data_IF_256782050606
#
_entry.id   IF_256782050606
#
_cell.length_a   1.000
_cell.length_b   1.000
_cell.length_c   1.000
_cell.angle_alpha   90.00
_cell.angle_beta   90.00
_cell.angle_gamma   90.00
#
_symmetry.space_group_name_H-M   'P 1'
#
loop_
_entity.id
_entity.type
_entity.pdbx_description
1 polymer ?
#
# COMPACT_ATOMS: atom_id res chain seq x y z
N UNK A 1 -18.50 28.99 55.73
CA UNK A 1 -19.34 28.47 55.89
C UNK A 1 -18.74 26.90 54.85
N UNK A 2 -18.75 26.11 55.37
CA UNK A 2 -19.40 25.04 55.58
C UNK A 2 -19.44 24.22 54.49
N UNK A 3 -19.22 23.32 54.10
CA UNK A 3 -19.33 21.88 53.93
C UNK A 3 -20.98 21.49 53.61
N UNK A 4 -20.29 20.23 52.61
CA UNK A 4 -20.75 19.18 52.45
C UNK A 4 -20.14 18.01 51.49
N UNK A 5 -19.45 17.00 52.18
CA UNK A 5 -18.46 15.83 51.69
C UNK A 5 -19.61 14.55 52.21
N UNK A 6 -20.04 14.06 51.30
CA UNK A 6 -20.68 12.87 51.66
C UNK A 6 -19.84 11.82 50.30
N UNK A 7 -19.25 10.31 50.97
CA UNK A 7 -18.99 9.67 50.03
C UNK A 7 -19.88 8.08 49.72
N UNK A 8 -20.10 7.85 48.38
CA UNK A 8 -20.59 6.42 48.13
C UNK A 8 -19.65 5.39 48.18
N UNK A 9 -20.25 4.12 48.65
CA UNK A 9 -20.01 2.89 49.46
C UNK A 9 -19.44 1.82 47.65
N UNK A 10 -18.21 1.40 48.19
CA UNK A 10 -18.00 -0.11 47.93
C UNK A 10 -18.96 -0.74 48.19
N UNK A 11 -19.85 -1.57 47.37
CA UNK A 11 -20.22 -2.61 47.87
C UNK A 11 -20.74 -3.45 46.30
N UNK A 12 -19.79 -4.50 45.99
CA UNK A 12 -20.15 -5.74 45.22
C UNK A 12 -19.21 -6.23 44.34
N UNK A 13 -18.41 -6.85 44.92
CA UNK A 13 -17.31 -8.32 44.34
C UNK A 13 -17.85 -9.50 45.18
N UNK A 14 -18.35 -10.34 44.57
CA UNK A 14 -18.43 -11.87 44.78
C UNK A 14 -19.31 -12.47 43.75
N UNK A 15 -18.23 -13.38 43.48
CA UNK A 15 -19.06 -14.90 42.84
C UNK A 15 -19.46 -14.83 41.25
N UNK A 16 -18.27 -15.49 40.58
CA UNK A 16 -18.65 -17.09 40.21
C UNK A 16 -17.01 -17.38 39.89
N UNK A 17 -16.24 -17.63 40.74
CA UNK A 17 -15.45 -19.15 40.17
C UNK A 17 -16.27 -20.91 39.86
N UNK A 18 -16.09 -21.92 39.78
CA UNK A 18 -16.75 -22.91 39.32
C UNK A 18 -17.13 -23.57 38.53
N UNK A 19 -16.32 -23.75 37.03
CA UNK A 19 -16.53 -25.21 36.35
C UNK A 19 -15.87 -25.59 35.59
N UNK A 20 -14.42 -26.19 36.23
CA UNK A 20 -13.59 -27.06 35.81
C UNK A 20 -13.51 -28.41 35.80
N UNK A 21 -14.08 -28.85 35.40
CA UNK A 21 -14.39 -30.60 35.44
C UNK A 21 -14.49 -30.89 33.98
N UNK A 22 -13.39 -31.63 33.72
CA UNK A 22 -13.10 -32.82 33.09
C UNK A 22 -14.07 -34.03 32.11
N UNK A 23 -14.10 -33.70 30.79
CA UNK A 23 -14.40 -34.85 29.77
C UNK A 23 -13.13 -35.62 29.19
N UNK A 24 -12.45 -36.62 29.82
CA UNK A 24 -11.41 -37.65 28.57
C UNK A 24 -12.57 -38.34 28.67
N UNK A 25 -12.44 -38.70 26.80
CA UNK A 25 -13.33 -40.02 26.64
C UNK A 25 -12.53 -39.95 24.94
N UNK A 26 -11.47 -41.27 25.04
CA UNK A 26 -11.35 -42.25 24.06
C UNK A 26 -11.24 -41.98 22.45
N UNK A 27 -10.06 -42.61 22.01
CA UNK A 27 -9.58 -43.03 20.81
C UNK A 27 -10.20 -44.31 20.35
N UNK A 28 -11.74 -44.67 19.49
CA UNK A 28 -11.43 -46.08 18.96
C UNK A 28 -10.06 -46.21 18.22
N UNK A 29 -9.64 -47.85 18.29
CA UNK A 29 -8.36 -48.52 17.62
C UNK A 29 -8.62 -48.55 16.24
N UNK A 30 -7.50 -49.21 15.33
CA UNK A 30 -7.63 -49.33 14.30
C UNK A 30 -8.05 -50.92 14.26
N UNK A 31 -9.01 -51.12 12.83
CA UNK A 31 -9.27 -52.79 12.75
C UNK A 31 -7.75 -52.89 11.53
N UNK A 32 -7.66 -54.10 12.21
CA UNK A 32 -7.03 -54.91 11.11
C UNK A 32 -6.88 -55.35 9.96
N UNK A 33 -5.82 -55.64 8.80
CA UNK A 33 -5.90 -56.22 7.88
C UNK A 33 -6.20 -57.65 7.68
N UNK A 34 -7.47 -57.61 6.48
CA UNK A 34 -7.22 -58.57 5.44
C UNK A 34 -8.91 -58.66 5.02
N UNK A 35 -9.32 -58.68 3.61
CA UNK A 35 -9.84 -59.63 2.63
C UNK A 35 -9.79 -58.92 1.39
N UNK A 36 -8.99 -59.72 -0.06
CA UNK A 36 -9.38 -59.46 -1.09
C UNK A 36 -10.84 -59.18 -1.39
N UNK A 37 -11.00 -58.03 -2.80
CA UNK A 37 -12.08 -58.55 -3.68
C UNK A 37 -11.70 -57.63 -4.99
N UNK A 38 -11.98 -58.18 -5.87
CA UNK A 38 -11.61 -58.07 -7.25
C UNK A 38 -12.00 -56.47 -7.54
N UNK A 39 -11.32 -55.38 -8.20
CA UNK A 39 -11.26 -54.53 -8.49
C UNK A 39 -12.24 -54.47 -10.32
N UNK A 40 -13.37 -53.94 -9.80
CA UNK A 40 -13.98 -54.43 -11.21
C UNK A 40 -13.13 -53.35 -12.71
N UNK A 41 -13.50 -53.82 -13.68
CA UNK A 41 -12.50 -53.63 -15.15
C UNK A 41 -13.05 -52.45 -15.59
N UNK A 42 -13.79 -51.41 -14.88
CA UNK A 42 -14.70 -50.13 -15.56
C UNK A 42 -13.47 -48.88 -15.40
N UNK A 43 -12.27 -49.62 -14.64
CA UNK A 43 -11.49 -48.11 -13.97
C UNK A 43 -10.40 -48.17 -15.29
N UNK A 44 -9.86 -49.06 -15.65
CA UNK A 44 -9.12 -49.14 -16.98
C UNK A 44 -8.72 -48.59 -18.54
N UNK A 45 -10.66 -48.78 -18.37
CA UNK A 45 -11.36 -48.16 -19.66
C UNK A 45 -11.00 -46.45 -19.89
N UNK A 46 -11.17 -46.17 -19.05
CA UNK A 46 -10.94 -44.43 -18.52
C UNK A 46 -9.40 -44.15 -18.99
N UNK A 47 -8.31 -44.54 -18.36
CA UNK A 47 -7.11 -43.84 -18.55
C UNK A 47 -6.73 -44.56 -19.55
N UNK A 48 -6.98 -45.05 -20.66
CA UNK A 48 -6.56 -45.35 -22.43
C UNK A 48 -7.53 -44.67 -23.23
N UNK A 49 -8.46 -43.60 -22.95
CA UNK A 49 -8.97 -42.62 -23.39
C UNK A 49 -8.46 -41.20 -23.64
N UNK A 50 -7.02 -41.00 -22.36
CA UNK A 50 -6.17 -39.92 -22.46
C UNK A 50 -4.99 -39.94 -23.12
N UNK A 51 -4.39 -41.23 -23.49
CA UNK A 51 -3.13 -41.60 -24.17
C UNK A 51 -3.26 -41.03 -25.87
N UNK A 52 -4.19 -40.62 -26.72
CA UNK A 52 -4.53 -40.13 -27.90
C UNK A 52 -4.57 -38.73 -28.30
N UNK A 53 -3.97 -37.43 -27.50
CA UNK A 53 -3.27 -36.63 -28.16
C UNK A 53 -2.14 -36.61 -29.03
N UNK A 54 -2.11 -36.62 -30.35
CA UNK A 54 -1.33 -36.34 -31.19
C UNK A 54 -0.48 -35.04 -31.00
N UNK A 55 0.57 -34.91 -30.76
CA UNK A 55 1.39 -33.94 -30.45
C UNK A 55 1.08 -33.56 -32.72
N UNK A 56 0.26 -32.25 -33.36
CA UNK A 56 0.16 -31.41 -34.62
C UNK A 56 1.78 -31.05 -34.41
N UNK A 57 2.27 -31.01 -35.77
CA UNK A 57 3.63 -30.63 -35.98
C UNK A 57 3.02 -29.37 -35.96
N UNK A 58 4.10 -27.94 -35.31
CA UNK A 58 4.02 -26.73 -35.09
C UNK A 58 3.76 -26.23 -36.88
N UNK A 59 3.03 -25.82 -37.04
CA UNK A 59 2.88 -24.69 -38.23
C UNK A 59 4.02 -24.12 -38.39
N UNK A 60 4.18 -23.94 -39.50
CA UNK A 60 5.19 -22.76 -40.18
C UNK A 60 4.75 -21.49 -39.38
N UNK A 61 5.50 -20.63 -39.07
CA UNK A 61 5.37 -19.39 -38.62
C UNK A 61 5.00 -18.62 -39.93
N UNK A 62 3.87 -18.22 -39.70
CA UNK A 62 3.12 -16.99 -40.50
C UNK A 62 3.92 -15.74 -40.40
N UNK A 63 4.66 -15.02 -41.71
CA UNK A 63 5.45 -13.78 -41.39
C UNK A 63 4.86 -12.99 -40.47
N UNK A 64 5.95 -11.98 -39.89
CA UNK A 64 4.90 -11.40 -38.67
C UNK A 64 4.21 -10.26 -39.54
N UNK A 65 2.81 -10.05 -39.05
CA UNK A 65 2.10 -9.35 -39.56
C UNK A 65 2.66 -7.76 -39.41
N UNK A 66 3.52 -7.09 -39.99
CA UNK A 66 4.10 -5.98 -40.26
C UNK A 66 2.70 -4.54 -39.88
N UNK A 67 3.34 -4.93 -38.59
CA UNK A 67 2.43 -3.50 -37.67
C UNK A 67 3.23 -2.14 -38.14
N UNK A 68 2.01 -1.20 -38.78
CA UNK A 68 2.98 -0.47 -38.98
C UNK A 68 3.92 0.55 -38.12
N UNK A 69 5.08 1.31 -38.09
CA UNK A 69 5.58 1.79 -37.34
C UNK A 69 5.14 2.61 -37.00
N UNK A 70 3.86 3.15 -37.28
CA UNK A 70 3.61 4.83 -37.04
C UNK A 70 2.86 5.12 -35.81
N UNK A 71 1.97 3.54 -35.35
CA UNK A 71 1.55 3.76 -33.69
C UNK A 71 2.26 3.76 -32.49
N UNK A 72 3.61 3.20 -32.85
CA UNK A 72 4.39 3.74 -31.40
C UNK A 72 4.38 4.84 -31.25
N UNK A 73 3.67 5.07 -30.03
CA UNK A 73 3.60 6.04 -29.29
C UNK A 73 5.54 6.31 -28.68
N UNK A 74 6.61 7.13 -29.59
CA UNK A 74 7.56 7.26 -28.93
C UNK A 74 7.81 8.17 -28.10
N UNK A 75 8.52 7.54 -26.79
CA UNK A 75 9.00 7.70 -25.45
C UNK A 75 9.11 9.65 -25.79
N UNK A 76 9.63 9.90 -26.58
CA UNK A 76 8.94 11.53 -26.47
C UNK A 76 7.82 12.46 -26.65
N UNK A 77 6.77 11.81 -26.91
CA UNK A 77 5.22 11.70 -27.01
C UNK A 77 4.77 11.62 -25.65
N UNK A 78 5.11 11.01 -24.55
CA UNK A 78 4.92 10.11 -23.41
C UNK A 78 5.24 11.72 -22.60
N UNK A 79 6.69 11.93 -22.73
CA UNK A 79 7.03 13.01 -21.87
C UNK A 79 6.97 14.42 -22.16
N UNK A 80 6.26 14.69 -23.50
CA UNK A 80 5.42 15.90 -24.05
C UNK A 80 4.27 15.64 -23.31
N UNK A 81 3.18 15.11 -23.31
CA UNK A 81 2.05 14.88 -22.69
C UNK A 81 1.97 14.98 -20.92
N UNK A 82 3.03 14.63 -20.38
CA UNK A 82 3.54 14.28 -19.03
C UNK A 82 3.89 15.76 -18.67
N UNK A 83 4.63 16.72 -19.54
CA UNK A 83 4.82 18.33 -19.12
C UNK A 83 3.73 18.87 -19.26
N UNK A 84 2.76 18.74 -20.33
CA UNK A 84 1.58 18.71 -20.49
C UNK A 84 0.31 19.09 -19.31
N UNK A 85 0.82 18.03 -18.57
CA UNK A 85 -0.14 17.84 -17.82
C UNK A 85 0.44 18.56 -16.09
N UNK A 86 1.56 18.12 -16.18
CA UNK A 86 1.96 19.33 -15.71
C UNK A 86 2.36 20.63 -15.23
N UNK A 87 2.02 21.08 -16.25
CA UNK A 87 1.35 22.82 -16.91
C UNK A 87 0.09 22.84 -16.29
N UNK A 88 -0.49 21.97 -16.69
CA UNK A 88 -2.30 22.06 -16.43
C UNK A 88 -2.65 21.90 -14.89
N UNK A 89 -1.67 21.08 -13.76
CA UNK A 89 -1.68 20.94 -12.63
C UNK A 89 -1.06 22.19 -11.66
N UNK A 90 -0.35 22.96 -11.97
CA UNK A 90 0.01 24.05 -11.84
C UNK A 90 -0.60 25.22 -12.11
N UNK A 91 -1.15 25.18 -13.18
CA UNK A 91 -2.68 26.61 -13.83
C UNK A 91 -3.37 26.12 -12.13
N UNK A 92 -3.92 25.36 -12.04
CA UNK A 92 -5.01 25.01 -10.89
C UNK A 92 -4.43 24.83 -9.45
N UNK A 93 -3.40 24.46 -9.26
CA UNK A 93 -2.94 24.10 -7.49
C UNK A 93 -1.94 24.93 -7.47
N UNK A 94 -1.47 25.80 -8.60
CA UNK A 94 -0.28 26.80 -7.87
C UNK A 94 0.92 26.29 -8.44
N UNK A 95 1.87 27.25 -8.51
CA UNK A 95 3.36 27.21 -9.11
C UNK A 95 3.86 26.28 -8.36
N UNK A 96 3.58 25.91 -7.14
CA UNK A 96 4.62 25.32 -6.11
C UNK A 96 3.92 23.70 -5.56
N UNK A 97 2.83 23.74 -6.79
CA UNK A 97 2.36 22.21 -6.53
C UNK A 97 3.61 21.34 -6.58
N UNK A 98 3.47 20.09 -5.91
CA UNK A 98 4.49 19.43 -5.63
C UNK A 98 4.19 18.12 -7.22
N UNK A 99 4.59 18.45 -8.21
CA UNK A 99 4.23 17.22 -9.49
C UNK A 99 5.03 16.26 -9.45
N UNK A 100 5.93 15.55 -8.34
CA UNK A 100 6.10 14.42 -8.32
C UNK A 100 5.55 13.35 -7.37
N UNK A 101 4.30 13.77 -6.50
CA UNK A 101 2.44 13.21 -6.37
C UNK A 101 2.10 12.75 -7.50
N UNK A 102 1.70 13.78 -8.34
CA UNK A 102 0.93 13.19 -9.57
C UNK A 102 1.41 12.42 -9.90
N UNK A 103 2.92 12.25 -10.85
CA UNK A 103 3.74 11.57 -10.92
C UNK A 103 3.87 9.95 -10.62
N UNK A 104 3.79 9.79 -9.21
CA UNK A 104 3.90 8.51 -8.31
C UNK A 104 2.25 8.37 -8.49
N UNK A 105 1.02 9.21 -8.63
CA UNK A 105 -0.12 8.76 -8.88
C UNK A 105 -0.29 8.08 -10.52
N UNK A 106 0.26 9.06 -11.43
CA UNK A 106 -0.14 8.33 -12.99
C UNK A 106 0.91 6.74 -12.67
N UNK A 107 2.35 7.08 -12.30
CA UNK A 107 3.02 5.44 -12.62
C UNK A 107 2.35 4.50 -11.92
N UNK A 108 1.72 4.54 -11.01
CA UNK A 108 0.84 3.39 -9.98
C UNK A 108 -0.21 3.28 -10.59
N UNK A 109 -0.74 4.32 -11.32
CA UNK A 109 -1.64 3.75 -12.56
C UNK A 109 -1.41 3.22 -14.11
N UNK A 110 -0.52 3.75 -14.57
CA UNK A 110 0.26 3.07 -15.52
C UNK A 110 0.91 1.74 -15.11
N UNK A 111 1.41 1.27 -13.91
CA UNK A 111 1.42 0.19 -13.37
C UNK A 111 0.79 -0.82 -13.72
N UNK A 112 -0.40 -0.66 -13.16
CA UNK A 112 -1.95 -1.43 -13.18
C UNK A 112 -1.71 -2.17 -14.81
N UNK A 113 -1.35 -2.04 -15.65
CA UNK A 113 -0.81 -2.37 -17.01
C UNK A 113 0.11 -3.85 -17.13
N UNK A 114 1.54 -3.01 -16.28
CA UNK A 114 2.09 -4.17 -16.34
C UNK A 114 1.94 -5.36 -15.23
N UNK A 115 3.27 -6.22 -15.90
CA UNK A 115 3.21 -7.68 -15.07
C UNK A 115 3.39 -7.55 -14.10
N UNK A 116 3.31 -8.49 -13.07
CA UNK A 116 4.29 -8.12 -11.88
C UNK A 116 2.83 -7.74 -10.58
N UNK A 117 3.24 -7.85 -9.29
CA UNK A 117 2.67 -7.24 -8.66
C UNK A 117 2.19 -6.29 -8.48
N UNK A 118 0.35 -5.41 -8.06
CA UNK A 118 0.04 -4.58 -8.18
C UNK A 118 0.89 -3.41 -6.82
N UNK A 119 0.80 -2.27 -7.67
CA UNK A 119 1.21 -1.14 -6.99
C UNK A 119 -0.01 -0.39 -6.00
N UNK A 120 -0.24 -0.52 -4.42
CA UNK A 120 -0.72 0.08 -4.02
C UNK A 120 -0.64 1.43 -3.38
N UNK A 121 -0.92 2.56 -3.63
CA UNK A 121 -0.23 4.05 -3.46
C UNK A 121 -1.64 4.64 -2.18
N UNK A 122 -0.78 5.47 -1.48
CA UNK A 122 -1.50 6.21 -0.19
C UNK A 122 -0.50 7.54 -1.08
N UNK A 123 -1.51 8.57 -0.74
CA UNK A 123 -1.15 9.84 -1.14
C UNK A 123 -1.27 10.77 0.75
N UNK A 124 -0.42 10.75 1.02
CA UNK A 124 -0.68 11.16 2.90
C UNK A 124 -0.22 12.68 2.43
N UNK A 125 -1.06 13.72 2.93
CA UNK A 125 -0.87 15.53 3.22
C UNK A 125 -1.66 15.61 4.28
N UNK A 126 -1.89 17.37 4.79
CA UNK A 126 -2.70 17.25 5.89
C UNK A 126 -3.66 17.86 5.18
N UNK A 127 -4.39 18.08 6.11
CA UNK A 127 -6.14 18.29 5.60
C UNK A 127 -6.06 19.49 4.56
N UNK A 128 -7.00 19.62 3.85
CA UNK A 128 -7.09 20.94 2.91
C UNK A 128 -6.59 20.97 2.15
N UNK A 129 -5.36 19.91 1.62
CA UNK A 129 -4.20 20.08 0.54
C UNK A 129 -4.98 19.40 -0.79
N UNK A 130 -4.10 19.22 -2.29
CA UNK A 130 -4.95 19.05 -3.11
C UNK A 130 -4.40 17.43 -3.36
N UNK A 131 -4.24 16.72 -2.16
CA UNK A 131 -4.52 15.03 -2.81
C UNK A 131 -5.61 14.33 -3.00
N UNK A 132 -6.74 14.89 -2.58
CA UNK A 132 -8.03 13.88 -2.64
C UNK A 132 -8.04 14.78 -4.47
N UNK A 133 -7.97 16.09 -4.42
CA UNK A 133 -8.24 16.49 -6.34
C UNK A 133 -7.22 15.50 -7.00
N UNK A 134 -6.37 15.47 -6.52
CA UNK A 134 -4.91 14.64 -7.62
C UNK A 134 -5.47 13.29 -7.94
N UNK A 135 -5.57 12.56 -6.65
CA UNK A 135 -6.32 11.21 -6.93
C UNK A 135 -7.85 11.03 -7.94
N UNK A 136 -8.61 12.11 -7.38
CA UNK A 136 -9.91 11.91 -8.03
C UNK A 136 -9.91 12.32 -9.54
N UNK A 137 -9.03 12.31 -10.06
CA UNK A 137 -9.21 12.71 -11.57
C UNK A 137 -8.72 12.01 -12.36
N UNK A 138 -8.57 10.65 -11.78
CA UNK A 138 -8.34 8.86 -12.22
C UNK A 138 -9.73 8.68 -12.55
N UNK A 139 -10.93 9.26 -12.41
CA UNK A 139 -12.31 9.22 -12.83
C UNK A 139 -12.22 9.76 -14.45
N UNK A 140 -11.44 10.67 -14.87
CA UNK A 140 -11.42 10.24 -16.00
C UNK A 140 -10.50 9.49 -17.08
N UNK A 141 -10.28 8.32 -16.52
CA UNK A 141 -9.93 6.83 -17.32
C UNK A 141 -10.76 5.71 -16.67
N UNK A 142 -11.72 5.88 -16.17
CA UNK A 142 -12.87 4.79 -16.08
C UNK A 142 -12.24 4.03 -14.68
N UNK A 143 -11.69 4.54 -13.90
CA UNK A 143 -11.30 4.47 -12.11
C UNK A 143 -12.64 4.16 -11.46
N UNK A 144 -12.87 3.23 -10.65
CA UNK A 144 -14.04 3.69 -9.41
C UNK A 144 -13.34 4.28 -8.10
N UNK A 145 -14.00 5.29 -8.43
CA UNK A 145 -13.50 6.30 -7.29
C UNK A 145 -15.01 6.55 -6.08
N UNK A 146 -14.72 6.26 -4.79
CA UNK A 146 -15.11 6.19 -3.84
C UNK A 146 -14.97 6.90 -2.55
N UNK A 147 -15.87 7.24 -1.51
CA UNK A 147 -15.28 7.81 -0.67
C UNK A 147 -14.72 7.19 0.27
N UNK A 148 -14.82 5.31 0.80
CA UNK A 148 -14.16 4.60 1.90
C UNK A 148 -14.71 3.47 1.41
N UNK A 149 -14.77 2.29 2.02
CA UNK A 149 -15.29 1.16 2.27
C UNK A 149 -15.61 0.83 3.80
N UNK A 150 -16.96 0.58 3.42
CA UNK A 150 -17.40 0.36 5.18
C UNK A 150 -17.58 -0.51 5.28
N UNK A 151 -17.22 -2.29 4.68
CA UNK A 151 -17.38 -3.42 5.23
C UNK A 151 -16.96 -4.03 3.97
N UNK A 152 -16.59 -5.44 4.69
CA UNK A 152 -16.11 -6.41 3.59
C UNK A 152 -17.26 -6.77 2.66
N UNK A 153 -18.67 -6.43 3.07
CA UNK A 153 -19.49 -6.79 2.02
C UNK A 153 -19.17 -5.40 1.23
N UNK A 154 -19.02 -4.63 1.15
CA UNK A 154 -18.85 -3.70 0.31
C UNK A 154 -17.49 -4.47 -1.26
N UNK A 155 -16.61 -4.64 -0.72
CA UNK A 155 -15.95 -5.49 -1.42
C UNK A 155 -16.50 -6.63 -2.31
N UNK A 156 -17.28 -8.02 -1.55
CA UNK A 156 -17.78 -8.76 -2.09
C UNK A 156 -18.83 -8.85 -1.79
N UNK A 157 -20.11 -8.97 -1.78
CA UNK A 157 -21.61 -9.86 -2.02
C UNK A 157 -22.54 -10.62 -2.56
N UNK A 158 -23.32 -10.92 -1.95
CA UNK A 158 -24.36 -11.80 -2.37
C UNK A 158 -25.76 -11.64 -2.21
N UNK A 159 -26.62 -11.75 -3.14
CA UNK A 159 -28.12 -11.54 -3.37
C UNK A 159 -28.81 -12.75 -2.56
N UNK A 160 -29.93 -13.04 -1.76
CA UNK A 160 -30.94 -14.23 -1.40
C UNK A 160 -31.23 -15.23 -2.40
N UNK A 161 -31.12 -14.77 -3.82
CA UNK A 161 -31.75 -15.17 -4.76
C UNK A 161 -30.99 -17.13 -5.04
N UNK A 162 -31.81 -17.90 -4.35
CA UNK A 162 -31.78 -19.53 -4.76
C UNK A 162 -31.24 -19.65 -6.19
N UNK A 163 -30.91 -18.66 -7.09
CA UNK A 163 -30.53 -19.11 -8.38
C UNK A 163 -29.15 -18.86 -8.63
N UNK A 164 -28.47 -18.16 -7.61
CA UNK A 164 -26.99 -17.98 -7.36
C UNK A 164 -26.02 -18.43 -6.33
N UNK A 165 -26.39 -19.77 -6.23
CA UNK A 165 -26.19 -20.73 -5.57
C UNK A 165 -24.09 -20.60 -5.58
N UNK A 166 -23.36 -19.83 -4.39
CA UNK A 166 -22.08 -20.06 -4.34
C UNK A 166 -21.34 -18.44 -5.02
N UNK A 167 -22.45 -17.46 -5.98
CA UNK A 167 -21.54 -16.87 -6.37
C UNK A 167 -21.65 -15.59 -5.92
N UNK A 168 -20.97 -14.51 -6.32
CA UNK A 168 -21.30 -13.11 -5.81
C UNK A 168 -21.97 -12.39 -6.84
N UNK A 169 -22.78 -11.57 -6.67
CA UNK A 169 -23.52 -11.17 -7.53
C UNK A 169 -23.65 -9.18 -7.04
N UNK A 170 -22.88 -9.22 -6.40
CA UNK A 170 -22.49 -7.40 -6.23
C UNK A 170 -20.86 -6.88 -5.40
N UNK A 171 -20.60 -5.85 -5.48
CA UNK A 171 -19.35 -5.41 -4.51
C UNK A 171 -18.63 -4.82 -5.51
N UNK A 172 -17.75 -4.09 -5.01
CA UNK A 172 -16.69 -3.32 -5.67
C UNK A 172 -15.74 -4.13 -6.80
N UNK A 173 -15.38 -5.46 -6.18
CA UNK A 173 -14.36 -6.04 -7.15
C UNK A 173 -14.93 -6.91 -8.72
N UNK A 174 -16.13 -7.11 -8.22
CA UNK A 174 -17.02 -7.24 -8.94
C UNK A 174 -17.35 -6.24 -10.36
N UNK A 175 -17.53 -5.17 -9.64
CA UNK A 175 -17.58 -3.78 -10.60
C UNK A 175 -16.35 -3.59 -11.34
N UNK A 176 -15.20 -3.65 -10.25
CA UNK A 176 -13.52 -3.05 -11.42
C UNK A 176 -13.28 -4.88 -12.52
N UNK A 177 -13.57 -6.01 -11.94
CA UNK A 177 -13.72 -6.96 -13.22
C UNK A 177 -13.85 -6.70 -14.46
N UNK A 178 -15.38 -5.70 -14.77
CA UNK A 178 -15.76 -5.50 -15.92
C UNK A 178 -15.00 -4.31 -16.55
N UNK A 179 -14.44 -3.76 -15.74
CA UNK A 179 -13.88 -2.35 -16.65
C UNK A 179 -12.40 -2.89 -17.09
N UNK A 180 -12.11 -2.21 -17.99
CA UNK A 180 -10.94 -2.22 -18.79
C UNK A 180 -9.51 -1.92 -17.84
N UNK A 181 -9.60 -1.10 -17.04
CA UNK A 181 -8.44 -0.85 -15.88
C UNK A 181 -9.15 -0.85 -14.73
N UNK A 182 -8.03 -1.79 -13.74
CA UNK A 182 -8.82 -2.20 -12.48
C UNK A 182 -8.30 -1.41 -11.31
N UNK A 183 -8.49 0.08 -11.57
CA UNK A 183 -8.28 0.96 -10.69
C UNK A 183 -9.32 1.29 -9.82
N UNK A 184 -9.06 1.48 -8.36
CA UNK A 184 -9.43 1.47 -7.29
C UNK A 184 -9.39 2.77 -6.37
N UNK A 185 -9.85 3.83 -6.72
CA UNK A 185 -9.73 5.28 -6.17
C UNK A 185 -10.62 5.35 -4.63
N UNK A 186 -9.55 5.75 -3.47
CA UNK A 186 -10.28 5.55 -2.17
C UNK A 186 -10.02 7.03 -1.52
N UNK A 187 -11.30 8.20 -1.95
CA UNK A 187 -11.02 9.32 -1.26
C UNK A 187 -10.56 9.74 -0.30
N UNK A 188 -10.99 8.93 1.03
CA UNK A 188 -10.34 9.31 2.37
C UNK A 188 -10.52 7.69 3.04
N UNK A 189 -8.69 7.25 2.77
CA UNK A 189 -8.43 6.11 3.63
C UNK A 189 -8.79 6.35 5.16
N UNK A 190 -8.73 7.53 5.76
CA UNK A 190 -8.41 7.96 7.11
C UNK A 190 -9.51 7.08 7.90
N UNK A 191 -10.71 7.49 7.07
CA UNK A 191 -12.11 6.96 7.50
C UNK A 191 -12.05 5.18 7.96
N UNK A 192 -11.52 4.52 7.46
CA UNK A 192 -11.32 3.59 7.36
C UNK A 192 -10.28 3.12 8.13
N UNK A 193 -8.90 3.63 8.65
CA UNK A 193 -8.14 3.46 9.85
C UNK A 193 -8.69 4.07 10.62
N UNK A 194 -9.78 5.13 11.37
CA UNK A 194 -10.51 5.94 12.37
C UNK A 194 -11.85 4.68 12.68
N UNK A 195 -11.86 3.63 11.68
CA UNK A 195 -13.32 3.08 12.23
C UNK A 195 -13.26 2.01 13.12
N UNK A 196 -14.12 1.71 13.81
CA UNK A 196 -13.96 0.63 14.99
C UNK A 196 -13.64 -0.56 14.68
N UNK A 197 -12.71 -1.12 15.47
CA UNK A 197 -11.41 -2.23 15.38
C UNK A 197 -11.85 -3.17 14.51
N UNK A 198 -13.03 -3.43 15.01
CA UNK A 198 -13.40 -4.88 14.33
C UNK A 198 -13.55 -4.55 12.65
N UNK A 199 -14.47 -3.78 12.49
CA UNK A 199 -14.73 -2.84 11.15
C UNK A 199 -12.97 -3.32 10.28
N UNK A 200 -12.47 -2.09 11.04
CA UNK A 200 -10.69 -2.31 10.45
C UNK A 200 -10.00 -3.14 10.18
N UNK A 201 -10.46 -4.31 11.30
CA UNK A 201 -9.57 -5.31 11.37
C UNK A 201 -9.99 -6.13 10.13
N UNK A 202 -11.05 -6.28 9.78
CA UNK A 202 -12.10 -7.13 8.95
C UNK A 202 -11.51 -6.84 7.36
N UNK A 203 -11.60 -5.59 7.74
CA UNK A 203 -11.53 -4.52 5.96
C UNK A 203 -10.21 -4.58 5.25
N UNK A 204 -9.09 -4.43 6.48
CA UNK A 204 -7.59 -4.97 5.96
C UNK A 204 -7.81 -6.13 6.26
N UNK A 205 -7.86 -6.74 6.86
CA UNK A 205 -7.60 -8.65 6.40
C UNK A 205 -8.12 -8.96 4.51
N UNK A 206 -9.03 -8.68 4.36
CA UNK A 206 -9.57 -8.76 3.10
C UNK A 206 -8.82 -8.27 1.82
N UNK A 207 -8.28 -6.58 2.57
CA UNK A 207 -7.35 -6.12 1.63
C UNK A 207 -5.84 -6.42 1.08
N UNK A 208 -5.73 -7.50 2.34
CA UNK A 208 -4.48 -8.00 2.35
C UNK A 208 -4.74 -9.50 1.46
N UNK A 209 -5.61 -10.07 1.43
CA UNK A 209 -5.60 -10.91 0.24
C UNK A 209 -6.14 -10.72 -0.98
N UNK A 210 -7.20 -9.52 -0.98
CA UNK A 210 -7.07 -9.48 -2.72
C UNK A 210 -5.79 -8.96 -2.61
N UNK A 211 -4.79 -7.91 -2.41
CA UNK A 211 -3.05 -7.83 -2.82
C UNK A 211 -2.97 -8.95 -3.37
N UNK A 212 -2.54 -10.10 -2.35
CA UNK A 212 -2.15 -11.37 -2.92
C UNK A 212 -3.13 -11.97 -4.23
N UNK A 213 -3.74 -11.54 -5.00
CA UNK A 213 -4.74 -12.05 -5.68
C UNK A 213 -5.98 -13.02 -6.14
N UNK A 214 -6.31 -13.22 -4.56
CA UNK A 214 -7.17 -14.30 -4.24
C UNK A 214 -8.04 -13.95 -2.97
N UNK A 215 -9.17 -14.16 -2.36
CA UNK A 215 -10.08 -13.78 -1.23
C UNK A 215 -11.02 -14.45 -0.95
N UNK A 216 -11.61 -15.08 -0.52
CA UNK A 216 -12.60 -15.64 -0.04
C UNK A 216 -13.27 -15.06 0.98
N UNK A 217 -14.71 -15.29 1.02
CA UNK A 217 -15.67 -14.36 2.04
C UNK A 217 -16.99 -15.47 2.14
N UNK A 218 -16.72 -16.49 3.59
CA UNK A 218 -18.12 -16.54 4.07
C UNK A 218 -19.47 -15.71 4.64
N UNK A 219 -20.37 -16.32 4.02
CA UNK A 219 -21.44 -15.64 4.49
C UNK A 219 -22.76 -16.36 5.12
N UNK A 220 -22.82 -16.33 6.26
CA UNK A 220 -24.15 -17.08 6.71
C UNK A 220 -25.56 -17.49 6.10
N UNK A 221 -25.58 -16.83 4.90
CA UNK A 221 -26.79 -16.45 4.33
C UNK A 221 -27.32 -17.71 3.31
N UNK A 222 -28.47 -18.77 3.69
CA UNK A 222 -29.29 -19.77 3.04
C UNK A 222 -28.24 -20.81 3.54
N UNK A 223 -27.92 -21.32 4.99
CA UNK A 223 -27.24 -22.54 4.97
C UNK A 223 -25.84 -22.46 4.80
N UNK A 224 -25.14 -20.92 4.72
CA UNK A 224 -23.52 -20.60 4.93
C UNK A 224 -23.22 -20.96 2.93
N UNK A 225 -22.38 -19.91 2.88
CA UNK A 225 -22.20 -19.66 1.07
C UNK A 225 -20.67 -19.12 0.97
N UNK A 226 -19.70 -19.65 0.69
CA UNK A 226 -18.60 -19.10 0.47
C UNK A 226 -18.40 -18.39 -1.05
N UNK A 227 -18.04 -17.08 -0.83
CA UNK A 227 -17.90 -16.27 -2.26
C UNK A 227 -16.22 -16.06 -2.70
N UNK A 228 -16.07 -16.30 -3.30
CA UNK A 228 -14.50 -16.08 -3.78
C UNK A 228 -14.15 -15.01 -5.48
N UNK A 229 -13.16 -14.44 -5.24
CA UNK A 229 -13.03 -13.42 -6.02
C UNK A 229 -11.02 -13.75 -6.27
N UNK A 230 -10.71 -13.55 -7.53
CA UNK A 230 -9.63 -14.01 -8.18
C UNK A 230 -9.26 -13.09 -8.95
N UNK A 231 -7.83 -12.26 -8.73
CA UNK A 231 -7.82 -11.19 -9.80
C UNK A 231 -6.47 -10.06 -9.28
N UNK A 232 -6.39 -8.82 -10.08
CA UNK A 232 -5.19 -8.01 -9.74
C UNK A 232 -6.14 -6.97 -9.96
N UNK A 233 -5.72 -6.30 -8.62
CA UNK A 233 -6.37 -4.68 -8.50
C UNK A 233 -5.34 -3.59 -8.23
N UNK A 234 -5.23 -2.72 -8.96
CA UNK A 234 -4.89 -0.99 -7.79
C UNK A 234 -5.39 -0.63 -7.14
N UNK A 235 -5.27 -0.32 -6.56
CA UNK A 235 -5.72 1.06 -4.94
C UNK A 235 -4.94 2.03 -5.10
N UNK A 236 -5.70 3.01 -5.30
CA UNK A 236 -4.67 4.61 -5.38
C UNK A 236 -5.49 5.62 -4.20
N UNK A 237 -5.26 5.71 -2.74
CA UNK A 237 -5.85 6.34 -1.56
C UNK A 237 -5.52 7.99 -1.29
N UNK A 238 -6.44 8.61 -0.42
CA UNK A 238 -5.61 9.96 -0.13
C UNK A 238 -5.61 9.60 1.42
N UNK A 239 -4.74 9.80 1.95
CA UNK A 239 -5.01 9.72 3.84
C UNK A 239 -4.64 10.89 4.55
N UNK A 240 -4.70 11.67 5.57
CA UNK A 240 -3.80 12.61 6.20
C UNK A 240 -2.74 11.66 7.08
N UNK A 241 -2.05 12.43 7.76
CA UNK A 241 -1.33 12.21 9.07
C UNK A 241 -1.44 11.29 9.99
N UNK A 242 -2.73 11.09 9.91
CA UNK A 242 -3.53 9.76 11.13
C UNK A 242 -3.07 8.91 10.42
N UNK A 243 -2.48 8.45 9.51
CA UNK A 243 -1.69 7.36 9.20
C UNK A 243 -0.60 6.79 9.86
N UNK A 244 0.11 7.81 10.04
CA UNK A 244 1.40 7.73 11.03
C UNK A 244 1.00 7.42 12.51
N UNK A 245 -0.23 7.60 12.89
CA UNK A 245 -0.50 7.10 14.40
C UNK A 245 -1.10 5.47 14.41
N UNK A 246 -1.54 5.45 12.96
CA UNK A 246 -1.74 3.62 13.23
C UNK A 246 -0.49 3.08 12.66
N UNK A 247 -0.07 4.03 12.31
CA UNK A 247 1.06 2.77 11.51
C UNK A 247 1.13 1.14 12.15
N UNK A 248 1.46 1.64 13.05
CA UNK A 248 2.11 0.22 14.01
C UNK A 248 0.80 -1.11 13.72
N UNK A 249 -0.29 -0.54 13.85
CA UNK A 249 -1.59 -1.56 13.80
C UNK A 249 -1.54 -2.38 11.93
N UNK A 250 -0.97 -1.31 11.61
CA UNK A 250 -1.50 -1.58 9.88
C UNK A 250 -0.15 -2.18 9.50
N UNK A 251 0.98 -1.98 10.16
CA UNK A 251 2.28 -2.86 9.55
C UNK A 251 2.41 -4.50 10.65
N UNK A 252 1.51 -5.04 11.55
CA UNK A 252 1.61 -6.14 11.70
C UNK A 252 0.58 -7.03 10.84
N UNK A 253 -0.46 -6.16 9.89
CA UNK A 253 -0.89 -7.01 9.37
C UNK A 253 0.01 -7.07 8.05
N UNK A 254 0.79 -6.27 7.91
CA UNK A 254 1.93 -6.51 6.51
C UNK A 254 1.10 -5.68 5.77
N UNK A 255 1.98 -3.85 5.83
CA UNK A 255 1.84 -3.31 4.93
C UNK A 255 1.92 -3.44 2.95
N UNK A 256 0.93 -3.18 2.89
CA UNK A 256 1.11 -3.18 1.02
C UNK A 256 1.44 -2.04 0.37
N UNK A 257 0.73 -0.94 0.66
CA UNK A 257 1.03 0.32 0.49
C UNK A 257 2.02 0.71 0.77
N UNK A 258 2.83 1.53 -0.98
CA UNK A 258 3.64 2.69 -0.95
C UNK A 258 2.93 4.05 -0.69
N UNK A 259 4.09 4.52 0.07
CA UNK A 259 3.63 5.92 0.57
C UNK A 259 4.39 7.13 -0.68
N UNK A 260 3.09 8.51 -0.68
CA UNK A 260 4.52 9.46 -1.35
C UNK A 260 3.49 10.57 -0.48
N UNK A 261 4.58 11.85 0.45
CA UNK A 261 4.11 12.73 1.15
C UNK A 261 4.04 14.06 0.45
N UNK A 262 2.88 14.90 0.57
CA UNK A 262 2.79 16.10 0.16
C UNK A 262 3.09 16.98 1.69
N UNK A 263 3.75 18.19 1.07
CA UNK A 263 4.17 19.17 2.02
C UNK A 263 3.03 20.29 1.99
N UNK A 264 2.35 19.79 2.84
CA UNK A 264 1.22 20.85 3.41
C UNK A 264 1.15 21.94 3.91
N UNK A 265 2.26 21.91 4.75
CA UNK A 265 3.21 23.72 5.24
C UNK A 265 3.74 23.98 4.19
N UNK A 266 4.17 24.03 3.28
CA UNK A 266 4.95 24.68 2.47
C UNK A 266 3.54 25.66 1.46
N UNK A 267 3.90 27.32 1.20
CA UNK A 267 3.41 27.90 0.56
C UNK A 267 1.78 28.04 1.23
N UNK A 268 1.32 27.75 2.30
CA UNK A 268 -0.04 27.65 2.71
C UNK A 268 -0.98 29.14 2.29
N UNK A 269 -0.73 30.12 2.26
CA UNK A 269 -1.16 31.89 1.98
C UNK A 269 -1.89 31.33 0.17
N UNK A 270 -0.49 30.88 -0.46
CA UNK A 270 -0.33 31.25 -1.68
C UNK A 270 -1.18 29.42 -2.05
N UNK A 271 -1.25 29.02 -1.78
CA UNK A 271 -2.30 27.63 -2.19
C UNK A 271 -3.90 27.58 -1.56
N UNK A 272 -4.35 29.07 -0.29
CA UNK A 272 -5.32 29.32 -0.24
C UNK A 272 -5.98 30.52 -0.73
N UNK A 273 -4.71 31.23 -2.01
CA UNK A 273 -5.31 32.38 -2.79
C UNK A 273 -5.48 31.86 -4.02
N UNK A 274 -4.66 30.57 -4.46
CA UNK A 274 -5.08 29.90 -5.67
C UNK A 274 -6.63 29.24 -5.43
N UNK A 275 -7.12 28.43 -4.67
CA UNK A 275 -8.27 27.59 -3.82
C UNK A 275 -9.45 28.86 -4.28
N UNK A 276 -9.17 30.06 -3.64
CA UNK A 276 -10.34 31.34 -3.62
C UNK A 276 -10.53 32.08 -5.26
N UNK A 277 -9.12 31.93 -6.26
CA UNK A 277 -9.75 31.89 -7.64
C UNK A 277 -9.99 30.97 -8.49
N UNK A 278 -10.49 29.93 -7.81
CA UNK A 278 -10.70 28.68 -8.42
C UNK A 278 -12.28 28.30 -8.16
N UNK A 279 -13.05 29.08 -7.45
CA UNK A 279 -14.10 29.13 -6.72
C UNK A 279 -15.06 29.39 -8.13
N UNK A 280 -15.71 28.18 -7.97
CA UNK A 280 -16.89 28.41 -9.48
C UNK A 280 -16.10 27.98 -10.60
N UNK A 281 -14.95 27.77 -10.78
CA UNK A 281 -14.51 27.18 -11.85
C UNK A 281 -14.22 25.51 -11.61
N UNK A 282 -14.91 25.17 -10.58
CA UNK A 282 -14.56 23.77 -10.43
C UNK A 282 -14.73 22.70 -11.43
N UNK A 283 -16.00 22.81 -12.23
CA UNK A 283 -15.56 22.08 -13.79
C UNK A 283 -15.18 21.65 -14.32
N UNK A 284 -14.83 23.36 -14.92
CA UNK A 284 -13.72 23.57 -15.63
C UNK A 284 -12.46 22.89 -15.32
N UNK A 285 -11.61 23.48 -13.97
CA UNK A 285 -10.72 22.25 -13.75
C UNK A 285 -10.87 20.96 -13.55
N UNK A 286 -11.61 20.06 -13.29
CA UNK A 286 -11.78 18.84 -13.09
C UNK A 286 -11.76 18.58 -14.96
N UNK A 287 -12.27 19.33 -15.65
CA UNK A 287 -12.36 18.73 -16.44
C UNK A 287 -11.02 18.35 -17.62
N UNK A 288 -10.23 20.02 -17.47
CA UNK A 288 -8.64 19.76 -17.66
C UNK A 288 -8.20 19.21 -17.15
N UNK A 289 -8.38 18.61 -16.01
CA UNK A 289 -7.22 17.43 -15.35
C UNK A 289 -7.47 16.24 -15.65
N UNK A 290 -9.03 16.31 -15.56
CA UNK A 290 -9.02 14.62 -16.05
C UNK A 290 -8.70 14.67 -17.83
N UNK A 291 -9.22 15.18 -18.58
CA UNK A 291 -8.19 15.28 -20.14
C UNK A 291 -6.48 15.07 -19.81
N UNK A 292 -5.86 15.68 -19.33
CA UNK A 292 -3.95 15.85 -19.17
C UNK A 292 -4.18 14.22 -18.91
N UNK A 293 -4.76 13.91 -17.22
CA UNK A 293 -4.89 12.35 -16.77
C UNK A 293 -4.84 11.55 -17.75
N UNK A 294 -5.95 11.55 -18.48
CA UNK A 294 -6.57 10.70 -20.11
C UNK A 294 -5.47 10.43 -21.37
N UNK A 295 -5.10 11.31 -21.11
CA UNK A 295 -3.75 12.04 -22.31
C UNK A 295 -2.57 11.06 -21.96
N UNK A 296 -2.24 11.02 -21.01
CA UNK A 296 -0.71 10.52 -20.06
C UNK A 296 -0.84 9.08 -20.14
N UNK A 297 -1.80 8.84 -19.44
CA UNK A 297 -2.02 6.97 -19.45
C UNK A 297 -2.20 6.30 -20.75
N UNK A 298 -2.96 6.99 -21.60
CA UNK A 298 -3.47 6.21 -22.87
C UNK A 298 -2.08 6.57 -23.58
N UNK A 299 -1.30 7.20 -23.59
CA UNK A 299 0.37 7.12 -24.30
C UNK A 299 0.89 5.86 -23.43
N UNK A 300 0.78 6.14 -22.48
CA UNK A 300 1.66 4.96 -21.65
C UNK A 300 0.99 3.62 -21.95
N UNK A 301 -0.19 3.30 -22.35
CA UNK A 301 -0.31 2.02 -22.65
C UNK A 301 0.53 1.57 -24.17
N UNK A 302 0.48 1.99 -24.64
CA UNK A 302 1.17 2.07 -26.16
C UNK A 302 2.53 1.88 -26.13
N UNK A 303 3.22 2.47 -25.18
CA UNK A 303 4.68 2.34 -24.23
C UNK A 303 5.32 1.08 -23.84
N UNK A 304 6.59 0.75 -24.76
CA UNK A 304 7.45 -0.68 -24.22
C UNK A 304 7.15 -0.68 -22.79
N UNK A 305 7.35 -2.26 -22.31
CA UNK A 305 7.00 -2.23 -21.35
C UNK A 305 9.06 -2.04 -20.64
N UNK A 306 9.32 -1.21 -19.69
CA UNK A 306 10.57 -0.68 -19.31
C UNK A 306 10.66 -2.34 -18.37
N UNK A 307 12.26 -2.58 -18.76
CA UNK A 307 13.31 -3.36 -18.02
C UNK A 307 14.17 -2.93 -16.93
N UNK A 308 14.66 -3.44 -16.20
CA UNK A 308 15.07 -2.77 -15.23
C UNK A 308 16.58 -3.34 -15.23
N UNK A 309 17.91 -2.36 -14.99
CA UNK A 309 19.01 -2.43 -14.84
C UNK A 309 19.45 -3.73 -13.39
N UNK A 310 20.30 -4.34 -13.29
CA UNK A 310 20.53 -4.78 -11.82
C UNK A 310 21.37 -3.31 -11.18
N UNK A 311 21.96 -2.35 -11.74
CA UNK A 311 22.15 -1.32 -10.68
C UNK A 311 20.70 -0.62 -10.42
N UNK A 312 20.00 -0.52 -11.21
CA UNK A 312 18.63 0.07 -10.66
C UNK A 312 17.91 -0.97 -9.76
N UNK A 313 18.01 -1.83 -9.86
CA UNK A 313 17.48 -2.75 -9.20
C UNK A 313 18.52 -3.18 -7.62
N UNK A 314 19.64 -2.83 -7.79
CA UNK A 314 20.60 -2.93 -5.96
C UNK A 314 19.67 -1.88 -5.57
N UNK A 315 19.70 -0.58 -6.18
CA UNK A 315 19.53 0.70 -5.34
C UNK A 315 18.14 0.56 -4.51
N UNK A 316 16.55 0.18 -5.56
CA UNK A 316 15.76 0.11 -4.94
C UNK A 316 15.56 -1.30 -4.09
N UNK A 317 16.43 -2.32 -3.75
CA UNK A 317 16.39 -3.52 -2.89
C UNK A 317 17.18 -2.97 -1.79
N UNK A 318 17.87 -1.88 -1.84
CA UNK A 318 18.83 -1.27 -0.55
C UNK A 318 17.98 0.06 0.24
N UNK A 319 16.96 -0.10 -0.63
CA UNK A 319 15.98 1.10 -0.32
C UNK A 319 14.76 0.61 0.69
N UNK A 320 14.54 -0.73 -0.20
CA UNK A 320 13.70 -1.91 0.71
C UNK A 320 13.70 -1.86 2.02
N UNK A 321 15.39 -2.79 1.64
CA UNK A 321 16.04 -3.22 2.84
C UNK A 321 15.91 -1.45 4.32
N UNK A 322 16.31 -0.89 4.36
CA UNK A 322 16.39 0.21 4.96
C UNK A 322 15.03 0.46 5.53
N UNK A 323 14.04 0.57 4.37
CA UNK A 323 12.72 1.10 4.73
C UNK A 323 11.96 -0.20 5.74
N UNK A 324 12.10 -1.64 5.32
CA UNK A 324 11.10 -2.45 6.19
C UNK A 324 11.98 -2.70 7.51
N UNK A 325 13.07 -2.56 7.84
CA UNK A 325 13.53 -2.29 8.96
C UNK A 325 13.02 -1.28 9.92
N UNK A 326 12.93 0.19 9.46
CA UNK A 326 12.41 1.26 10.17
C UNK A 326 11.01 1.22 10.34
N UNK A 327 10.14 0.45 9.11
CA UNK A 327 9.19 0.56 9.41
C UNK A 327 8.43 -0.72 10.52
N UNK A 328 9.06 -1.58 10.85
CA UNK A 328 9.18 -3.24 11.65
C UNK A 328 8.34 -2.02 13.24
N UNK A 329 7.38 -2.79 13.77
CA UNK A 329 6.29 -2.53 14.69
C UNK A 329 7.21 -3.00 16.00
N UNK A 330 7.30 -2.10 17.08
CA UNK A 330 8.10 -2.27 17.85
C UNK A 330 6.84 -2.33 19.03
N UNK A 331 6.76 -2.83 20.29
CA UNK A 331 6.20 -3.02 21.28
C UNK A 331 6.62 -2.15 22.58
N UNK A 332 6.12 -1.02 23.20
CA UNK A 332 6.28 -0.38 24.04
C UNK A 332 5.69 -0.43 25.65
N UNK A 333 6.14 -0.50 26.64
CA UNK A 333 5.89 -0.80 28.00
C UNK A 333 5.02 0.86 27.84
N UNK A 334 4.26 1.11 29.14
CA UNK A 334 3.94 2.16 29.54
C UNK A 334 4.54 3.37 29.83
N UNK A 335 5.95 2.85 30.38
CA UNK A 335 7.10 4.28 30.22
C UNK A 335 7.22 4.68 28.84
N UNK A 336 7.23 3.83 27.76
CA UNK A 336 8.08 3.89 26.85
C UNK A 336 8.86 3.28 26.41
N UNK A 337 9.07 2.12 27.19
CA UNK A 337 10.55 1.31 27.05
C UNK A 337 10.29 0.45 25.85
N UNK A 338 10.99 0.05 25.09
CA UNK A 338 10.75 -1.28 23.84
C UNK A 338 10.73 -2.19 24.74
N UNK A 339 9.34 -2.99 24.52
CA UNK A 339 9.02 -4.24 25.18
C UNK A 339 9.60 -5.41 24.28
N UNK A 340 9.18 -4.89 23.00
CA UNK A 340 9.02 -6.00 22.21
C UNK A 340 9.45 -6.00 20.64
N UNK A 341 9.98 -6.28 19.75
CA UNK A 341 10.22 -5.90 18.54
C UNK A 341 9.86 -7.15 17.50
N UNK A 342 9.18 -6.99 16.57
CA UNK A 342 8.32 -7.99 15.60
C UNK A 342 9.76 -7.98 14.42
N UNK A 343 9.20 -9.51 14.09
CA UNK A 343 10.12 -10.38 13.29
C UNK A 343 10.07 -9.34 11.87
N UNK A 344 11.58 -8.67 11.14
CA UNK A 344 11.60 -7.46 10.57
C UNK A 344 10.92 -8.37 9.13
N UNK A 345 10.49 -7.54 8.59
CA UNK A 345 9.62 -7.92 7.30
C UNK A 345 10.63 -8.24 6.20
N UNK A 346 10.52 -9.30 5.23
CA UNK A 346 12.02 -9.08 4.04
C UNK A 346 11.29 -8.05 2.84
N UNK A 347 12.66 -7.66 2.30
CA UNK A 347 12.73 -6.54 1.86
C UNK A 347 11.80 -6.62 0.63
N UNK A 348 11.42 -8.14 -0.04
CA UNK A 348 11.27 -8.62 -1.45
C UNK A 348 9.75 -8.29 -1.96
N UNK A 349 8.91 -7.80 -1.32
CA UNK A 349 7.16 -7.07 -1.28
C UNK A 349 7.56 -5.32 -1.82
N UNK A 350 8.17 -5.31 -0.97
CA UNK A 350 8.47 -3.65 -0.94
C UNK A 350 9.50 -3.30 -2.14
N UNK A 351 10.62 -4.12 -2.48
CA UNK A 351 11.52 -3.96 -3.75
C UNK A 351 10.58 -4.10 -4.96
N UNK A 352 9.70 -4.85 -4.94
CA UNK A 352 8.52 -5.63 -5.73
C UNK A 352 8.14 -4.19 -6.55
N UNK A 353 7.44 -3.45 -5.06
CA UNK A 353 6.30 -2.67 -5.83
C UNK A 353 7.30 -1.58 -5.93
N UNK A 354 8.50 -1.15 -5.55
CA UNK A 354 8.90 0.21 -5.84
C UNK A 354 9.76 -0.27 -7.43
N UNK A 355 10.08 -1.41 -8.01
CA UNK A 355 10.42 -1.80 -8.98
C UNK A 355 8.77 -1.32 -10.12
N UNK A 356 7.90 -1.67 -9.82
CA UNK A 356 6.49 -1.29 -10.45
C UNK A 356 6.42 0.25 -10.08
N UNK A 357 6.96 0.80 -9.21
CA UNK A 357 6.23 2.20 -9.49
C UNK A 357 7.49 2.81 -10.50
N UNK A 358 9.22 2.62 -10.30
CA UNK A 358 10.06 2.62 -11.46
C UNK A 358 9.22 2.45 -13.04
N UNK A 359 8.96 1.61 -13.23
CA UNK A 359 8.63 0.83 -14.57
C UNK A 359 7.62 1.66 -15.12
N UNK A 360 6.24 1.99 -14.20
CA UNK A 360 5.29 2.94 -14.27
C UNK A 360 5.85 4.27 -14.52
N UNK A 361 6.42 4.80 -13.86
CA UNK A 361 7.06 6.45 -14.03
C UNK A 361 7.82 6.34 -15.46
N UNK A 362 8.86 5.30 -16.05
CA UNK A 362 9.36 5.49 -17.24
C UNK A 362 8.36 5.00 -17.97
N UNK A 363 7.17 4.21 -17.85
CA UNK A 363 5.77 4.14 -18.56
C UNK A 363 4.87 5.71 -19.07
N UNK A 364 5.20 6.50 -18.34
CA UNK A 364 4.57 7.93 -18.56
C UNK A 364 5.50 9.23 -19.19
N UNK A 365 6.52 8.61 -19.05
CA UNK A 365 7.51 10.09 -19.74
C UNK A 365 8.43 10.15 -18.76
N UNK A 366 8.84 9.90 -17.59
CA UNK A 366 9.71 10.20 -17.28
C UNK A 366 11.49 9.32 -17.60
N UNK A 367 12.44 10.35 -17.82
CA UNK A 367 13.48 9.40 -17.67
C UNK A 367 13.64 8.13 -16.56
N UNK A 368 15.08 7.42 -16.91
CA UNK A 368 15.32 6.68 -16.02
C UNK A 368 15.69 7.06 -14.87
N UNK A 369 16.47 8.17 -15.09
CA UNK A 369 16.94 8.88 -13.55
C UNK A 369 15.73 9.60 -12.93
N UNK A 370 14.95 10.14 -13.24
CA UNK A 370 13.93 10.50 -12.79
C UNK A 370 12.93 9.83 -12.29
N UNK A 371 12.73 8.78 -13.31
CA UNK A 371 11.81 7.74 -12.28
C UNK A 371 11.98 6.80 -11.17
N UNK A 372 13.69 6.57 -11.60
CA UNK A 372 14.70 5.98 -10.16
C UNK A 372 14.41 7.25 -8.80
N UNK A 373 14.64 8.68 -9.18
CA UNK A 373 14.31 9.29 -7.79
C UNK A 373 12.72 9.15 -7.33
N UNK A 374 11.80 9.03 -8.30
CA UNK A 374 10.98 9.31 -7.52
C UNK A 374 10.04 7.80 -6.60
N UNK A 375 11.02 6.20 -7.49
CA UNK A 375 10.60 5.31 -6.64
C UNK A 375 11.61 5.55 -5.15
N UNK A 376 12.65 6.12 -5.30
CA UNK A 376 13.39 6.01 -4.09
C UNK A 376 12.71 7.48 -2.89
N UNK A 377 12.25 8.07 -3.80
CA UNK A 377 11.13 9.46 -2.66
C UNK A 377 9.67 8.35 -2.07
N UNK A 378 9.72 8.03 -2.81
CA UNK A 378 7.97 6.83 -2.43
C UNK A 378 8.79 5.91 -1.09
N UNK A 379 9.92 5.05 -1.67
CA UNK A 379 10.62 4.41 -0.54
C UNK A 379 10.74 5.17 1.17
N UNK A 380 11.52 6.17 0.86
CA UNK A 380 11.70 7.54 2.10
C UNK A 380 10.51 7.87 2.33
N UNK A 381 9.01 8.23 1.81
CA UNK A 381 8.24 8.53 2.38
C UNK A 381 7.27 7.32 2.48
N UNK A 382 7.63 6.06 3.00
CA UNK A 382 7.25 5.27 3.41
C UNK A 382 7.76 4.92 4.35
N UNK A 383 8.80 5.44 5.13
CA UNK A 383 9.21 5.18 6.28
C UNK A 383 8.92 6.12 7.31
N UNK A 384 8.13 5.94 8.41
CA UNK A 384 7.89 6.25 9.65
C UNK A 384 8.72 7.51 9.73
N UNK A 385 8.25 8.83 10.07
CA UNK A 385 8.83 10.14 9.72
C UNK A 385 9.84 10.40 10.69
N UNK A 386 9.35 10.09 11.95
CA UNK A 386 10.09 10.76 13.07
C UNK A 386 11.63 9.59 13.44
N UNK A 387 10.97 8.21 13.18
CA UNK A 387 12.49 7.28 12.91
C UNK A 387 13.80 7.60 11.69
N UNK A 388 12.91 8.29 10.92
CA UNK A 388 13.88 8.54 9.59
C UNK A 388 14.58 9.91 10.22
N UNK A 389 14.00 10.98 10.87
CA UNK A 389 14.41 12.38 10.76
C UNK A 389 15.37 12.11 12.05
N UNK A 390 15.01 11.41 13.15
CA UNK A 390 15.92 11.13 13.94
C UNK A 390 17.57 10.21 13.69
N UNK A 391 17.23 8.96 13.00
CA UNK A 391 18.27 8.89 11.81
C UNK A 391 19.38 9.95 10.99
N UNK A 392 18.56 10.50 10.14
CA UNK A 392 19.12 11.45 9.41
C UNK A 392 19.61 12.56 10.42
N UNK A 393 18.90 12.86 11.41
CA UNK A 393 19.67 13.73 12.56
C UNK A 393 21.51 13.09 13.11
N UNK A 394 21.21 12.01 13.49
CA UNK A 394 22.41 11.48 14.15
C UNK A 394 23.32 10.67 12.91
N UNK A 395 22.85 11.05 11.68
CA UNK A 395 24.36 11.03 10.10
C UNK A 395 24.63 12.06 10.41
N UNK A 396 24.00 13.19 10.68
CA UNK A 396 24.56 14.78 10.58
C UNK A 396 25.56 14.95 11.44
N UNK A 397 24.89 14.49 12.82
CA UNK A 397 25.56 14.55 14.13
C UNK A 397 25.92 13.29 14.49
N UNK A 398 26.93 12.65 14.41
CA UNK A 398 27.64 11.06 14.84
C UNK A 398 27.65 11.72 16.56
N UNK A 399 27.42 10.72 17.62
CA UNK A 399 27.34 10.99 18.65
C UNK A 399 26.68 12.04 19.42
N UNK A 400 25.34 12.37 19.10
CA UNK A 400 24.72 13.17 19.32
C UNK A 400 23.79 12.64 20.78
N UNK A 401 23.53 13.43 22.23
CA UNK A 401 22.96 13.27 22.71
C UNK A 401 20.94 13.30 22.19
N UNK A 402 20.03 12.51 22.87
CA UNK A 402 19.03 12.66 22.79
C UNK A 402 18.60 14.15 22.86
N UNK A 403 18.97 14.88 24.21
CA UNK A 403 18.57 16.04 24.08
C UNK A 403 18.94 17.10 23.26
N UNK A 404 19.95 16.90 22.38
CA UNK A 404 20.39 17.66 21.48
C UNK A 404 19.51 17.43 20.20
N UNK A 405 19.35 15.75 19.68
CA UNK A 405 18.39 15.29 18.86
C UNK A 405 17.34 16.30 19.20
N UNK A 406 16.44 16.10 19.95
CA UNK A 406 15.43 17.09 20.61
C UNK A 406 15.17 18.06 19.96
N UNK A 407 16.51 19.41 20.40
CA UNK A 407 16.55 20.44 20.15
C UNK A 407 16.67 20.96 18.75
N UNK A 408 17.32 20.16 17.74
CA UNK A 408 17.52 20.28 16.32
C UNK A 408 15.78 19.79 16.04
N UNK A 409 15.95 18.77 15.97
CA UNK A 409 14.20 18.53 15.36
C UNK A 409 12.81 18.92 16.14
N UNK A 410 13.10 19.71 17.22
CA UNK A 410 12.11 20.25 17.75
C UNK A 410 10.70 19.22 18.32
N UNK A 411 11.12 18.03 18.30
CA UNK A 411 9.95 17.10 18.96
C UNK A 411 10.37 16.73 20.30
N UNK A 412 9.52 16.15 21.02
CA UNK A 412 9.40 16.14 22.16
C UNK A 412 9.83 14.72 23.09
N UNK A 413 10.74 15.19 24.07
CA UNK A 413 11.57 14.50 24.74
C UNK A 413 11.05 12.87 24.85
N UNK A 414 10.29 12.77 25.39
CA UNK A 414 9.15 11.48 25.05
C UNK A 414 9.45 10.33 24.00
N UNK A 415 9.26 11.35 22.59
CA UNK A 415 9.42 11.00 21.23
C UNK A 415 10.44 10.53 20.83
N UNK A 416 11.28 11.81 20.85
CA UNK A 416 12.81 10.91 21.00
C UNK A 416 13.19 9.64 21.56
N UNK A 417 13.09 9.76 22.66
CA UNK A 417 13.62 8.38 23.46
C UNK A 417 13.00 7.29 22.72
N UNK A 418 11.23 7.34 22.76
CA UNK A 418 10.96 6.04 22.19
C UNK A 418 11.31 5.57 20.84
N UNK A 419 11.65 6.56 19.87
CA UNK A 419 12.27 6.28 18.62
C UNK A 419 13.41 6.24 18.44
N UNK A 420 14.36 6.43 19.49
CA UNK A 420 15.92 6.12 19.45
C UNK A 420 16.09 4.78 19.90
N UNK A 421 15.04 4.39 21.11
CA UNK A 421 14.93 3.16 21.51
C UNK A 421 14.52 1.84 20.59
N UNK A 422 13.50 2.10 20.07
CA UNK A 422 13.18 1.60 18.53
C UNK A 422 14.15 1.33 17.47
N UNK A 423 15.09 2.21 17.65
CA UNK A 423 16.11 2.42 15.99
C UNK A 423 17.65 1.89 16.65
N UNK A 424 17.62 1.53 17.60
CA UNK A 424 18.50 0.75 18.72
C UNK A 424 18.10 -0.98 18.76
N UNK A 425 17.01 -0.77 19.03
CA UNK A 425 16.79 -2.13 19.31
C UNK A 425 16.39 -3.23 17.45
N UNK A 426 16.40 -2.16 17.01
CA UNK A 426 16.43 -2.45 15.32
C UNK A 426 18.04 -2.94 14.38
N UNK A 427 18.42 -2.48 15.27
CA UNK A 427 20.14 -1.87 15.36
C UNK A 427 20.76 -1.47 14.00
N UNK A 428 19.64 -0.03 13.95
CA UNK A 428 19.94 0.66 12.80
C UNK A 428 20.58 1.98 13.79
N UNK A 429 20.43 2.10 15.27
CA UNK A 429 21.67 2.93 15.87
C UNK A 429 22.25 2.24 17.21
N UNK A 430 23.58 2.99 17.48
CA UNK A 430 24.06 2.53 18.56
C UNK A 430 24.74 3.34 19.54
N UNK A 431 24.86 2.82 20.74
CA UNK A 431 25.30 3.78 21.73
C UNK A 431 24.78 4.07 22.84
N UNK A 432 24.89 5.08 23.46
CA UNK A 432 24.34 5.01 24.89
C UNK A 432 23.95 6.92 25.23
N UNK A 433 23.10 6.74 26.19
CA UNK A 433 22.75 8.44 26.57
C UNK A 433 24.07 9.30 27.00
N UNK A 434 24.99 8.17 27.16
CA UNK A 434 26.29 9.32 28.15
C UNK A 434 27.47 9.31 26.74
N UNK A 435 27.37 8.46 25.92
CA UNK A 435 28.54 8.57 24.59
C UNK A 435 28.03 8.74 23.74
N UNK A 436 26.55 9.23 23.81
CA UNK A 436 26.09 9.64 22.59
C UNK A 436 25.81 8.39 21.42
N UNK A 437 24.91 8.63 20.42
CA UNK A 437 24.50 7.82 19.36
C UNK A 437 24.76 7.96 18.01
N UNK A 438 25.40 6.68 17.61
CA UNK A 438 26.25 6.58 16.14
C UNK A 438 25.07 5.68 15.04
N UNK A 439 25.23 5.72 13.82
CA UNK A 439 24.25 4.89 12.91
C UNK A 439 25.72 3.84 13.36
N UNK A 440 24.97 2.38 12.76
CA UNK A 440 25.44 1.12 12.37
C UNK A 440 25.96 1.12 10.75
N UNK A 441 26.69 0.42 10.39
CA UNK A 441 26.89 0.20 9.28
C UNK A 441 26.02 -0.27 8.38
N UNK A 442 24.78 -0.85 8.95
CA UNK A 442 23.76 -1.23 7.86
C UNK A 442 23.05 0.04 7.49
N UNK A 443 23.40 1.26 7.82
CA UNK A 443 22.63 1.71 7.32
C UNK A 443 22.74 2.56 5.80
N UNK A 444 22.17 2.49 5.41
CA UNK A 444 22.98 3.73 4.18
C UNK A 444 21.64 4.76 3.68
N UNK A 445 21.51 5.82 4.19
CA UNK A 445 20.77 7.01 3.67
C UNK A 445 20.81 7.14 2.22
N UNK A 446 21.76 7.24 1.66
CA UNK A 446 21.99 7.30 -0.21
C UNK A 446 20.98 6.32 -0.90
N UNK A 447 20.87 5.36 -0.07
CA UNK A 447 19.86 4.16 -0.57
C UNK A 447 18.42 4.76 -0.90
N UNK A 448 17.99 5.78 -0.18
CA UNK A 448 17.03 6.64 -0.22
C UNK A 448 16.95 7.68 -0.97
N UNK A 449 18.19 8.08 -1.73
CA UNK A 449 18.18 8.73 -3.12
C UNK A 449 18.03 10.52 -1.93
N UNK A 450 19.02 10.53 -1.00
CA UNK A 450 19.22 11.55 -0.09
C UNK A 450 20.54 11.90 -0.01
N UNK A 451 21.16 12.84 -1.73
CA UNK A 451 22.56 12.94 -1.71
C UNK A 451 23.19 13.94 -0.51
N UNK A 452 22.50 14.43 -0.06
CA UNK A 452 22.69 15.40 1.20
C UNK A 452 23.76 15.05 2.37
N UNK A 453 24.23 13.79 2.32
CA UNK A 453 24.74 12.84 3.01
C UNK A 453 26.69 12.19 2.48
N UNK A 454 26.85 12.53 1.48
CA UNK A 454 27.73 12.19 0.11
C UNK A 454 29.11 12.86 0.65
N UNK A 455 28.95 14.25 1.02
CA UNK A 455 29.94 15.47 1.53
C UNK A 455 30.55 15.72 2.98
#
# INVERSE_FOLDING_TARGET
MAENTAPLKAEQVQACDENTAAVAAELPGEPDAANGSTVDGKAQADLNRLSGCQFERPMPLTDPIHSDPSEMSEPATCQKLLSEADKVFRKWFGASYDVDILHAVLAAAAAERLDGDPVWLLVISGSGDTKTATISVLAGVNAIVTSTIASEGALLSATRSQNNAGKATGGLLLRLDKLERKLLVLKDVTSLISADRNVRATVLAALREIYDGFWERNVGVNGGRSLSWSGRITVIGACTTAWDTHHAVIAQMGDRFVLVRGNSSADRQAKGLQAMRNTGQEVEMNGELRAAVRSVLNAAKAAPVPQISEAEGRQLVDAAELVTRLRTPCDFDYRGNVENVHALEAPTRFAKQLTQVFRGAVAIGLDRQQALSLALRCARDSSPPQRLAILQDVVKHPGSLRADTQRRLGLPFFAVNKHVQALQALRLLEGSGQEGFFVTDCVDLAALGDTTFCE
#
